data_IF_983079113120
#
_entry.id   IF_983079113120
#
_cell.length_a   1.000
_cell.length_b   1.000
_cell.length_c   1.000
_cell.angle_alpha   90.00
_cell.angle_beta   90.00
_cell.angle_gamma   90.00
#
_symmetry.space_group_name_H-M   'P 1'
#
loop_
_entity.id
_entity.type
_entity.pdbx_description
1 polymer ?
#
# COMPACT_ATOMS: atom_id res chain seq x y z
N UNK A 1 36.76 -20.87 -0.90
CA UNK A 1 35.18 -20.49 0.17
C UNK A 1 34.16 -20.13 -0.33
N UNK A 2 32.84 -20.57 -0.26
CA UNK A 2 31.64 -19.97 -1.01
C UNK A 2 31.13 -18.91 -0.12
N UNK A 3 31.63 -17.33 -0.40
CA UNK A 3 30.84 -16.40 0.35
C UNK A 3 29.36 -16.27 0.33
N UNK A 4 29.04 -16.93 0.92
CA UNK A 4 27.74 -17.19 1.41
C UNK A 4 27.06 -15.40 1.44
N UNK A 5 26.49 -15.01 0.19
CA UNK A 5 25.88 -14.01 -0.42
C UNK A 5 24.69 -13.61 0.73
N UNK A 6 25.38 -12.27 1.71
CA UNK A 6 24.64 -11.68 2.46
C UNK A 6 22.70 -11.48 1.93
N UNK A 7 22.27 -11.60 2.19
CA UNK A 7 20.70 -11.61 1.35
C UNK A 7 20.23 -9.84 1.79
N UNK A 8 19.98 -9.00 0.32
CA UNK A 8 19.54 -7.37 0.60
C UNK A 8 18.51 -7.20 1.67
N UNK A 9 17.77 -8.04 1.15
CA UNK A 9 16.09 -7.99 2.41
C UNK A 9 16.40 -8.25 3.70
N UNK A 10 17.49 -9.00 4.26
CA UNK A 10 18.15 -8.87 5.70
C UNK A 10 18.72 -7.68 5.88
N UNK A 11 19.53 -7.58 5.07
CA UNK A 11 20.31 -5.72 5.08
C UNK A 11 19.61 -4.81 5.72
N UNK A 12 18.22 -4.47 4.62
CA UNK A 12 17.29 -4.11 4.86
C UNK A 12 17.11 -3.70 6.50
N UNK A 13 16.06 -4.91 6.76
CA UNK A 13 15.34 -5.39 7.83
C UNK A 13 16.39 -4.83 8.85
N UNK A 14 17.92 -5.17 8.99
CA UNK A 14 18.14 -4.74 9.98
C UNK A 14 18.04 -3.17 10.00
N UNK A 15 19.18 -2.24 9.07
CA UNK A 15 18.41 -0.50 9.33
C UNK A 15 17.16 -0.30 9.99
N UNK A 16 15.96 -0.66 9.41
CA UNK A 16 14.91 -0.81 9.32
C UNK A 16 14.81 -1.18 10.92
N UNK A 17 14.97 -1.93 11.40
CA UNK A 17 14.80 -2.56 12.76
C UNK A 17 15.77 -1.68 13.95
N UNK A 18 17.04 -1.04 13.91
CA UNK A 18 17.31 -0.49 13.81
C UNK A 18 16.45 0.82 14.47
N UNK A 19 15.88 1.29 13.37
CA UNK A 19 15.04 2.53 13.04
C UNK A 19 14.24 2.63 14.16
N UNK A 20 13.32 1.38 14.51
CA UNK A 20 11.93 1.43 15.27
C UNK A 20 12.70 0.95 16.16
N UNK A 21 13.67 0.43 17.18
CA UNK A 21 14.16 0.21 17.57
C UNK A 21 14.61 1.88 18.77
N UNK A 22 15.10 2.94 17.83
CA UNK A 22 16.05 4.18 17.99
C UNK A 22 13.93 4.97 18.26
N UNK A 23 12.77 4.85 17.58
CA UNK A 23 11.70 5.52 17.82
C UNK A 23 11.28 4.68 18.85
N UNK A 24 11.00 3.33 19.38
CA UNK A 24 10.80 3.10 20.36
C UNK A 24 11.06 3.40 21.73
N UNK A 25 12.35 4.06 21.45
CA UNK A 25 12.64 4.58 23.07
C UNK A 25 12.71 5.49 22.87
N UNK A 26 12.75 6.65 21.90
CA UNK A 26 11.91 7.83 21.79
C UNK A 26 10.25 8.39 22.52
N UNK A 27 9.82 7.29 21.81
CA UNK A 27 8.34 7.27 22.33
C UNK A 27 8.47 7.17 23.79
N UNK A 28 9.28 5.87 24.45
CA UNK A 28 8.85 5.98 25.91
C UNK A 28 9.27 7.15 26.61
N UNK A 29 10.67 7.46 26.22
CA UNK A 29 11.08 8.68 26.46
C UNK A 29 10.29 10.18 26.23
N UNK A 30 9.35 10.39 25.47
CA UNK A 30 8.20 11.31 24.97
C UNK A 30 6.99 11.11 26.03
N UNK A 31 6.56 9.48 26.13
CA UNK A 31 5.86 9.18 27.29
C UNK A 31 5.68 9.83 29.02
N UNK A 32 7.20 9.15 29.05
CA UNK A 32 7.81 10.09 30.58
C UNK A 32 7.94 11.23 30.86
N UNK A 33 8.23 12.05 29.40
CA UNK A 33 8.28 13.26 29.51
C UNK A 33 6.86 14.60 29.92
N UNK A 34 5.60 13.36 29.26
CA UNK A 34 4.54 13.73 29.49
C UNK A 34 3.85 15.08 30.70
N UNK A 35 4.20 14.77 31.94
CA UNK A 35 4.32 15.14 32.72
C UNK A 35 5.44 16.92 33.01
N UNK A 36 6.18 16.75 32.13
CA UNK A 36 6.88 18.15 32.22
C UNK A 36 6.34 19.14 31.65
N UNK A 37 6.47 20.53 31.84
CA UNK A 37 6.31 21.56 30.99
C UNK A 37 6.91 21.17 29.79
N UNK A 38 6.01 21.63 28.55
CA UNK A 38 6.67 21.82 27.35
C UNK A 38 7.62 22.41 26.63
N UNK A 39 7.91 23.43 27.57
CA UNK A 39 8.69 24.45 27.15
C UNK A 39 10.11 24.74 27.58
N UNK A 40 10.14 23.49 28.56
CA UNK A 40 11.59 22.67 29.01
C UNK A 40 11.98 21.57 27.97
N UNK A 41 11.01 20.68 27.52
CA UNK A 41 11.74 19.46 26.71
C UNK A 41 11.85 20.15 24.96
N UNK A 42 11.28 20.78 24.32
CA UNK A 42 10.97 21.17 23.31
C UNK A 42 12.72 21.25 22.40
N UNK A 43 13.33 22.55 23.75
CA UNK A 43 14.63 22.85 22.92
C UNK A 43 15.55 21.57 23.33
N UNK A 44 15.47 20.36 24.00
CA UNK A 44 16.27 19.22 24.66
C UNK A 44 15.74 18.23 23.98
N UNK A 45 14.97 18.03 23.44
CA UNK A 45 14.44 16.97 22.37
C UNK A 45 15.72 16.68 21.77
N UNK A 46 16.25 17.44 20.69
CA UNK A 46 17.36 16.78 19.45
C UNK A 46 18.71 16.09 20.59
N UNK A 47 19.01 17.03 21.71
CA UNK A 47 20.05 16.44 22.74
C UNK A 47 19.34 15.10 23.16
N UNK A 48 18.53 14.75 23.83
CA UNK A 48 18.26 13.10 23.77
C UNK A 48 17.85 12.28 22.84
N UNK A 49 17.74 12.70 21.54
CA UNK A 49 17.93 12.13 20.56
C UNK A 49 18.96 11.94 20.54
N UNK A 50 20.33 12.81 20.70
CA UNK A 50 21.55 12.41 20.35
C UNK A 50 22.36 11.26 21.28
N UNK A 51 21.72 11.19 22.62
CA UNK A 51 22.28 10.28 24.00
C UNK A 51 21.53 9.20 23.63
N UNK A 52 20.16 9.21 23.05
CA UNK A 52 19.72 7.42 22.55
C UNK A 52 20.49 7.15 21.78
N UNK A 53 20.56 7.86 20.81
CA UNK A 53 21.48 7.14 19.23
C UNK A 53 22.98 7.03 19.92
N UNK A 54 24.12 7.68 20.54
CA UNK A 54 25.13 7.64 21.32
C UNK A 54 25.17 6.34 21.98
N UNK A 55 24.14 6.27 22.68
CA UNK A 55 23.69 4.91 23.84
C UNK A 55 23.92 3.32 23.31
N UNK A 56 23.17 3.40 22.20
CA UNK A 56 22.67 2.71 21.57
C UNK A 56 24.25 1.91 20.53
N UNK A 57 24.60 3.05 19.85
CA UNK A 57 25.82 3.03 19.16
C UNK A 57 26.90 2.49 19.87
N UNK A 58 27.45 3.03 21.03
CA UNK A 58 27.95 2.45 21.86
C UNK A 58 28.10 1.20 22.92
N UNK A 59 27.15 0.88 22.87
CA UNK A 59 26.64 -0.51 23.10
C UNK A 59 26.65 -1.45 22.61
N UNK A 60 26.03 -1.18 21.02
CA UNK A 60 26.45 -2.11 19.77
C UNK A 60 27.47 -2.08 18.95
N UNK A 61 27.97 -0.83 18.46
CA UNK A 61 28.67 -0.89 17.39
C UNK A 61 30.15 -1.51 17.89
N UNK A 62 30.56 -0.33 19.30
CA UNK A 62 31.99 -0.33 19.79
C UNK A 62 32.34 -2.07 20.49
N UNK A 63 31.41 -2.20 21.05
CA UNK A 63 31.03 -3.51 22.04
C UNK A 63 31.17 -4.35 21.00
N UNK A 64 30.27 -4.69 20.11
CA UNK A 64 29.75 -6.00 19.09
C UNK A 64 30.47 -5.71 17.94
N UNK A 65 30.48 -4.85 17.44
CA UNK A 65 30.95 -4.60 15.83
C UNK A 65 29.88 -4.91 14.82
N UNK A 66 28.58 -4.71 15.10
CA UNK A 66 27.15 -5.11 14.68
C UNK A 66 26.33 -3.90 15.49
N UNK A 67 25.18 -3.54 14.41
CA UNK A 67 24.08 -2.63 14.87
C UNK A 67 23.12 -3.71 16.14
N UNK A 68 22.04 -2.83 16.31
CA UNK A 68 21.37 -4.01 16.76
C UNK A 68 20.78 -4.72 15.98
N UNK A 69 19.74 -3.72 15.05
CA UNK A 69 19.42 -4.71 14.07
C UNK A 69 19.81 -6.15 13.30
N UNK A 70 21.61 -5.79 13.16
CA UNK A 70 21.98 -6.55 13.03
C UNK A 70 22.33 -7.88 13.39
N UNK A 71 22.33 -7.16 14.94
CA UNK A 71 23.01 -8.11 15.69
C UNK A 71 21.28 -9.43 16.16
N UNK A 72 20.04 -8.83 16.21
CA UNK A 72 18.76 -9.46 16.20
C UNK A 72 18.78 -10.50 14.85
N UNK A 73 19.43 -10.32 13.76
CA UNK A 73 19.58 -10.91 12.26
C UNK A 73 20.63 -12.18 11.94
N UNK A 74 21.89 -12.18 13.41
CA UNK A 74 23.08 -12.32 13.02
C UNK A 74 23.98 -12.13 12.25
N UNK A 75 23.90 -10.69 11.88
CA UNK A 75 24.42 -10.11 10.60
C UNK A 75 26.27 -9.21 11.55
N UNK A 76 27.38 -9.24 11.31
CA UNK A 76 28.15 -8.45 11.59
C UNK A 76 29.17 -7.56 10.49
N UNK A 77 29.69 -6.80 10.75
CA UNK A 77 30.88 -5.73 10.25
C UNK A 77 32.41 -6.97 10.57
N UNK A 78 33.14 -7.13 9.03
CA UNK A 78 33.97 -7.85 9.57
C UNK A 78 35.30 -7.08 9.56
N UNK A 79 35.62 -5.83 9.59
CA UNK A 79 36.34 -4.84 9.25
C UNK A 79 36.69 -3.85 9.77
N UNK A 80 36.36 -3.41 11.35
CA UNK A 80 35.80 -2.48 12.32
C UNK A 80 37.36 -2.11 12.79
N UNK A 81 38.07 -1.43 12.26
CA UNK A 81 39.00 -0.42 13.21
C UNK A 81 38.87 0.54 14.11
N UNK A 82 39.14 0.78 14.79
CA UNK A 82 39.21 1.81 15.92
C UNK A 82 38.86 3.26 15.67
N UNK A 83 39.53 3.90 14.67
CA UNK A 83 39.45 4.71 13.56
C UNK A 83 37.93 4.79 13.16
N UNK A 84 37.84 3.30 12.19
CA UNK A 84 36.20 3.64 11.53
C UNK A 84 34.95 3.23 12.84
N UNK A 85 35.25 2.90 13.66
CA UNK A 85 34.02 2.87 15.10
C UNK A 85 33.88 3.99 15.68
N UNK A 86 35.28 5.65 15.61
CA UNK A 86 35.19 6.68 15.87
C UNK A 86 34.41 7.51 14.34
N UNK A 87 35.08 7.38 13.22
CA UNK A 87 34.59 7.74 12.21
C UNK A 87 32.53 7.75 12.13
N UNK A 88 32.19 6.13 12.25
CA UNK A 88 31.23 5.66 12.19
C UNK A 88 30.26 6.45 13.25
N UNK A 89 30.43 6.65 14.23
CA UNK A 89 29.63 7.39 15.35
C UNK A 89 29.69 9.19 15.25
N UNK A 90 30.78 9.45 14.45
CA UNK A 90 30.36 11.30 13.94
C UNK A 90 29.79 11.27 12.74
N UNK A 91 29.71 10.09 11.67
CA UNK A 91 28.63 10.68 11.06
C UNK A 91 27.36 10.32 11.29
N UNK A 92 26.74 9.68 12.24
CA UNK A 92 25.66 9.24 13.10
C UNK A 92 25.09 10.18 13.97
N UNK A 93 26.07 11.30 13.87
CA UNK A 93 26.38 12.51 14.73
C UNK A 93 25.46 13.43 13.62
N UNK A 94 26.22 13.68 12.34
CA UNK A 94 25.89 14.57 11.57
C UNK A 94 24.71 15.05 11.34
N UNK A 95 23.35 14.15 11.42
CA UNK A 95 21.54 14.58 11.48
C UNK A 95 21.56 15.05 13.08
N UNK A 96 22.09 15.37 13.96
CA UNK A 96 22.43 15.86 15.09
C UNK A 96 22.28 17.59 14.99
N UNK A 97 23.94 17.45 14.01
CA UNK A 97 24.46 18.90 13.96
C UNK A 97 23.35 19.52 12.99
N UNK A 98 23.21 18.82 12.04
CA UNK A 98 21.90 19.42 11.29
C UNK A 98 20.93 19.94 12.06
N UNK A 99 20.06 19.11 12.69
CA UNK A 99 18.95 19.45 13.33
C UNK A 99 19.20 21.14 14.29
N UNK A 100 20.66 20.93 15.33
CA UNK A 100 20.65 22.35 15.58
C UNK A 100 20.81 23.33 14.93
N UNK A 101 21.76 22.89 13.66
CA UNK A 101 22.03 24.59 12.85
C UNK A 101 20.89 24.79 12.03
N UNK A 102 19.58 24.03 12.29
CA UNK A 102 18.19 24.86 11.72
C UNK A 102 17.99 25.34 12.62
N UNK A 103 17.86 24.85 14.22
CA UNK A 103 17.55 26.37 14.94
C UNK A 103 17.87 27.31 15.12
N UNK A 104 19.03 27.18 15.26
CA UNK A 104 20.08 28.39 15.20
C UNK A 104 19.92 29.56 14.39
N UNK A 105 19.69 29.77 13.40
CA UNK A 105 19.02 30.46 12.27
C UNK A 105 20.46 31.20 11.81
N UNK A 106 21.33 29.89 10.86
CA UNK A 106 22.70 30.91 10.52
C UNK A 106 22.33 32.19 9.55
N UNK A 107 23.53 32.94 9.55
CA UNK A 107 23.76 33.86 8.34
C UNK A 107 23.01 33.55 6.86
N UNK A 108 22.33 33.93 5.95
CA UNK A 108 21.58 33.85 4.50
C UNK A 108 23.16 32.95 3.97
N UNK A 109 24.31 33.22 4.00
CA UNK A 109 25.55 32.32 3.20
C UNK A 109 25.44 31.14 3.60
N UNK A 110 25.84 30.96 5.04
CA UNK A 110 25.87 29.85 5.68
C UNK A 110 24.54 28.06 5.64
N UNK A 111 23.38 29.28 5.33
CA UNK A 111 22.23 28.17 5.03
C UNK A 111 22.46 28.38 3.59
N UNK A 112 22.75 28.90 2.72
CA UNK A 112 22.72 28.53 1.33
C UNK A 112 23.71 27.18 1.10
N UNK A 113 25.03 27.50 2.20
CA UNK A 113 25.98 26.03 1.62
C UNK A 113 25.27 25.16 2.28
N UNK A 114 24.59 24.99 3.17
CA UNK A 114 24.01 23.89 3.90
C UNK A 114 23.03 23.17 3.33
N UNK A 115 21.97 24.10 3.11
CA UNK A 115 21.35 23.71 1.64
C UNK A 115 22.13 22.67 1.00
N UNK A 116 23.26 23.46 0.10
CA UNK A 116 24.04 22.55 -1.06
C UNK A 116 24.39 21.47 -0.86
N UNK A 117 25.21 21.16 0.69
CA UNK A 117 25.36 20.09 1.09
C UNK A 117 24.57 18.70 1.37
N UNK A 118 23.29 19.39 1.59
CA UNK A 118 22.29 18.48 1.87
C UNK A 118 21.53 17.86 0.75
N UNK A 119 21.34 18.38 -0.52
CA UNK A 119 21.21 18.38 -1.60
C UNK A 119 21.69 17.41 -2.34
N UNK A 120 23.70 17.44 -2.12
CA UNK A 120 24.50 16.41 -2.31
C UNK A 120 24.65 15.43 -1.96
N UNK A 121 24.46 15.09 -0.24
CA UNK A 121 24.27 14.05 0.59
C UNK A 121 23.26 13.32 0.38
N UNK A 122 21.97 13.95 0.27
CA UNK A 122 20.87 13.16 -0.58
C UNK A 122 20.80 12.39 -2.16
N UNK A 123 21.59 12.93 -2.68
CA UNK A 123 22.30 12.54 -4.16
C UNK A 123 22.47 11.70 -4.22
N UNK A 124 24.21 11.32 -3.25
CA UNK A 124 24.72 10.52 -2.89
C UNK A 124 24.02 9.31 -2.08
N UNK A 125 23.19 9.61 -1.29
CA UNK A 125 22.36 8.57 -0.73
C UNK A 125 21.23 7.51 -1.96
N UNK A 126 20.41 8.63 -2.64
CA UNK A 126 19.53 8.05 -3.67
C UNK A 126 20.67 7.33 -4.97
N UNK A 127 22.28 7.63 -4.95
CA UNK A 127 22.87 6.59 -6.14
C UNK A 127 23.47 6.13 -5.31
N UNK A 128 23.93 5.99 -4.01
CA UNK A 128 24.46 4.62 -2.70
C UNK A 128 23.13 3.27 -2.96
N UNK A 129 22.08 3.68 -2.82
CA UNK A 129 20.64 2.86 -2.59
C UNK A 129 20.48 2.18 -4.43
N UNK A 130 20.66 3.21 -5.14
CA UNK A 130 20.29 2.15 -6.66
C UNK A 130 21.38 1.49 -6.66
N UNK A 131 22.93 1.54 -6.39
CA UNK A 131 23.96 0.90 -6.51
C UNK A 131 23.28 -0.07 -5.57
N UNK A 132 23.50 -0.39 -4.13
CA UNK A 132 22.87 -1.15 -3.53
C UNK A 132 21.69 -2.36 -3.97
N UNK A 133 20.83 -1.90 -4.60
CA UNK A 133 19.70 -2.23 -5.35
C UNK A 133 19.82 -3.39 -6.43
N UNK A 134 20.93 -3.07 -7.09
CA UNK A 134 21.81 -3.66 -8.40
C UNK A 134 22.75 -4.58 -7.84
N UNK A 135 23.50 -4.12 -6.61
CA UNK A 135 24.85 -5.09 -6.76
C UNK A 135 24.46 -5.81 -5.29
N UNK A 136 23.42 -5.52 -4.44
CA UNK A 136 23.38 -5.88 -2.98
C UNK A 136 24.90 -5.96 -2.09
N UNK A 137 25.04 -4.92 -2.16
CA UNK A 137 26.15 -5.10 -1.22
C UNK A 137 26.38 -3.78 -0.22
N UNK A 138 26.05 -3.61 0.75
CA UNK A 138 26.27 -2.23 1.64
C UNK A 138 25.50 -1.05 1.22
N UNK A 139 24.04 -0.88 2.02
CA UNK A 139 22.94 -0.15 1.96
C UNK A 139 22.97 1.03 2.50
N UNK A 140 24.07 1.72 3.10
CA UNK A 140 24.18 3.19 4.33
C UNK A 140 25.45 3.78 2.87
N UNK A 141 25.06 5.01 3.06
CA UNK A 141 26.54 5.80 2.54
C UNK A 141 27.64 5.66 3.22
N UNK A 142 27.17 6.16 4.62
CA UNK A 142 28.56 5.75 5.42
C UNK A 142 29.38 4.75 5.66
N UNK A 143 28.63 3.60 5.29
CA UNK A 143 29.47 2.09 5.29
C UNK A 143 30.22 1.76 3.88
N UNK A 144 29.32 2.80 2.83
CA UNK A 144 30.16 2.65 1.97
C UNK A 144 31.59 3.71 1.65
N UNK A 145 31.40 4.51 2.55
CA UNK A 145 32.38 5.71 2.52
C UNK A 145 33.76 5.19 3.66
N UNK A 146 33.09 4.24 4.77
CA UNK A 146 33.83 3.49 5.36
C UNK A 146 34.49 2.32 5.21
N UNK A 147 34.35 1.55 3.75
CA UNK A 147 34.54 0.23 3.35
C UNK A 147 33.83 -0.96 4.51
N UNK A 148 33.20 -0.57 5.22
CA UNK A 148 32.56 -1.90 6.17
C UNK A 148 31.56 -2.55 5.36
N UNK A 149 32.15 -3.91 5.43
CA UNK A 149 31.38 -4.83 4.88
C UNK A 149 30.24 -5.47 5.74
N UNK A 150 29.44 -6.22 5.58
CA UNK A 150 28.40 -6.91 6.48
C UNK A 150 28.60 -8.38 6.01
N UNK A 151 28.67 -9.16 7.06
CA UNK A 151 29.09 -10.74 6.75
C UNK A 151 27.95 -11.49 8.16
N UNK A 152 27.49 -12.54 7.44
CA UNK A 152 26.82 -13.36 8.97
C UNK A 152 27.93 -13.94 10.38
N UNK A 153 27.50 -13.09 11.28
CA UNK A 153 28.48 -13.61 12.39
C UNK A 153 28.40 -15.47 13.02
N UNK A 154 27.04 -16.05 12.21
CA UNK A 154 27.76 -17.61 12.12
C UNK A 154 27.27 -18.34 11.38
N UNK A 155 28.01 -18.85 10.71
CA UNK A 155 28.00 -20.17 9.30
C UNK A 155 25.99 -20.80 9.14
N UNK A 156 25.95 -20.79 10.56
CA UNK A 156 24.79 -21.78 10.53
C UNK A 156 23.90 -20.89 11.71
N UNK A 157 23.86 -19.63 10.69
CA UNK A 157 22.85 -19.02 11.36
C UNK A 157 21.32 -20.08 10.85
N UNK A 158 20.06 -20.43 11.78
CA UNK A 158 19.12 -21.47 10.94
C UNK A 158 18.48 -19.92 10.66
N UNK A 159 18.12 -19.93 9.25
CA UNK A 159 17.31 -19.22 8.63
C UNK A 159 15.88 -19.28 9.08
N UNK A 160 15.72 -18.15 10.15
CA UNK A 160 14.29 -17.43 11.01
C UNK A 160 13.64 -17.56 9.73
N UNK A 161 12.79 -17.89 9.46
CA UNK A 161 11.80 -18.33 8.35
C UNK A 161 10.84 -16.65 8.74
N UNK A 162 10.74 -15.89 8.02
CA UNK A 162 10.50 -14.37 8.52
C UNK A 162 8.73 -14.46 8.43
N UNK A 163 7.78 -15.23 9.36
CA UNK A 163 6.55 -15.67 9.44
C UNK A 163 5.84 -14.47 8.97
N UNK A 164 6.15 -13.34 9.08
CA UNK A 164 5.66 -11.81 8.61
C UNK A 164 5.43 -12.12 7.37
N UNK A 165 5.81 -12.80 6.67
CA UNK A 165 5.73 -13.13 4.87
C UNK A 165 4.62 -13.97 4.69
N UNK A 166 5.02 -15.33 5.53
CA UNK A 166 3.76 -16.58 5.09
C UNK A 166 2.68 -16.22 5.82
N UNK A 167 2.17 -15.00 7.21
CA UNK A 167 1.50 -14.89 7.55
C UNK A 167 0.51 -14.02 6.80
N UNK A 168 1.10 -12.98 5.95
CA UNK A 168 0.49 -12.03 4.87
C UNK A 168 -0.05 -12.70 3.51
N UNK A 169 0.79 -13.83 3.22
CA UNK A 169 0.26 -14.77 2.32
C UNK A 169 -0.92 -15.45 3.03
N UNK A 170 -1.00 -15.96 3.61
CA UNK A 170 -2.08 -16.31 4.68
C UNK A 170 -3.55 -16.02 4.36
N UNK A 171 -3.10 -14.73 5.00
CA UNK A 171 -4.40 -13.51 5.57
C UNK A 171 -4.93 -13.08 3.55
N UNK A 172 -4.09 -13.12 2.97
CA UNK A 172 -4.60 -12.56 1.75
C UNK A 172 -5.35 -13.52 1.29
N UNK A 173 -4.82 -15.31 1.17
CA UNK A 173 -5.50 -15.98 0.20
C UNK A 173 -6.83 -16.21 1.37
N UNK A 174 -6.88 -16.54 2.59
CA UNK A 174 -7.87 -16.44 3.67
C UNK A 174 -9.06 -14.87 2.95
N UNK A 175 -8.30 -13.98 2.81
CA UNK A 175 -9.46 -12.68 1.86
C UNK A 175 -9.72 -12.97 0.72
N UNK A 176 -9.35 -13.61 -0.21
CA UNK A 176 -9.79 -13.86 -1.28
C UNK A 176 -10.56 -15.49 -1.71
N UNK A 177 -10.42 -16.03 -0.55
CA UNK A 177 -11.75 -17.46 -0.92
C UNK A 177 -12.75 -16.81 0.23
N UNK A 178 -12.50 -15.62 1.28
CA UNK A 178 -13.98 -14.84 1.50
C UNK A 178 -14.80 -13.93 0.16
N UNK A 179 -13.97 -13.13 -0.33
CA UNK A 179 -14.59 -12.54 -1.51
C UNK A 179 -15.04 -13.65 -2.62
N UNK A 180 -14.68 -14.92 -2.72
CA UNK A 180 -15.13 -15.80 -4.12
C UNK A 180 -16.78 -15.87 -3.60
N UNK A 181 -16.44 -16.51 -2.16
CA UNK A 181 -18.13 -16.52 -1.68
C UNK A 181 -18.76 -15.22 -1.14
N UNK A 182 -18.79 -14.31 -1.15
CA UNK A 182 -19.42 -13.39 -1.38
C UNK A 182 -19.86 -12.35 -2.48
N UNK A 183 -19.36 -12.43 -3.84
CA UNK A 183 -19.08 -11.68 -5.08
C UNK A 183 -20.31 -12.41 -5.60
N UNK A 184 -20.56 -13.34 -5.28
CA UNK A 184 -21.99 -13.96 -6.22
C UNK A 184 -23.07 -13.60 -5.53
N UNK A 185 -23.03 -13.52 -4.14
CA UNK A 185 -24.41 -13.10 -3.47
C UNK A 185 -24.70 -11.96 -3.86
N UNK A 186 -24.11 -11.23 -4.10
CA UNK A 186 -24.11 -9.23 -4.14
C UNK A 186 -24.96 -9.58 -5.88
N UNK A 187 -26.07 -8.97 -5.79
CA UNK A 187 -27.32 -8.65 -6.69
C UNK A 187 -26.72 -7.78 -7.80
N UNK A 188 -25.57 -7.87 -8.88
CA UNK A 188 -25.40 -7.47 -9.62
C UNK A 188 -26.10 -6.33 -10.45
N UNK A 189 -27.52 -6.58 -10.73
CA UNK A 189 -28.21 -6.11 -11.29
C UNK A 189 -28.92 -4.79 -10.52
N UNK A 190 -28.94 -4.91 -9.21
CA UNK A 190 -29.70 -3.69 -8.41
C UNK A 190 -28.45 -2.93 -7.95
N UNK A 191 -27.35 -3.22 -8.10
CA UNK A 191 -26.13 -2.20 -7.96
C UNK A 191 -26.04 -1.40 -9.21
N UNK A 192 -26.42 -2.05 -10.27
CA UNK A 192 -25.88 -1.63 -11.91
C UNK A 192 -27.26 -0.56 -11.89
N UNK A 193 -28.50 -0.67 -11.48
CA UNK A 193 -29.12 -0.14 -11.17
C UNK A 193 -29.45 1.23 -10.47
N UNK A 194 -29.13 1.40 -9.28
CA UNK A 194 -28.49 1.80 -8.20
C UNK A 194 -27.67 2.98 -8.49
N UNK A 195 -26.52 2.34 -9.00
CA UNK A 195 -25.50 3.29 -9.78
C UNK A 195 -26.04 4.31 -11.04
N UNK A 196 -26.61 3.71 -11.72
CA UNK A 196 -27.26 4.84 -12.90
C UNK A 196 -28.26 5.89 -12.23
N UNK A 197 -29.22 5.90 -11.30
CA UNK A 197 -29.72 6.55 -10.54
C UNK A 197 -28.99 7.52 -9.82
N UNK A 198 -27.76 7.13 -9.60
CA UNK A 198 -26.87 7.89 -8.70
C UNK A 198 -26.16 8.96 -9.41
N UNK A 199 -26.29 8.69 -10.60
CA UNK A 199 -25.49 9.38 -11.88
C UNK A 199 -26.34 10.65 -11.62
N UNK A 200 -25.80 11.91 -11.36
CA UNK A 200 -26.36 13.11 -11.88
C UNK A 200 -26.55 13.83 -13.22
N UNK A 201 -25.75 13.09 -14.34
CA UNK A 201 -26.42 12.97 -15.27
C UNK A 201 -26.61 12.43 -16.40
N UNK A 202 -27.79 11.49 -15.70
CA UNK A 202 -28.53 10.46 -16.09
C UNK A 202 -29.64 10.88 -16.32
N UNK A 203 -29.96 11.24 -18.36
CA UNK A 203 -31.74 11.54 -18.05
C UNK A 203 -32.43 10.69 -18.59
N UNK A 204 -33.37 10.40 -17.70
CA UNK A 204 -34.00 9.32 -18.43
C UNK A 204 -35.02 9.65 -19.65
N UNK A 205 -35.28 8.50 -20.37
CA UNK A 205 -35.69 8.48 -21.35
C UNK A 205 -37.28 8.03 -21.44
N UNK A 206 -37.57 8.99 -22.10
CA UNK A 206 -39.24 8.96 -22.53
C UNK A 206 -39.63 7.88 -22.88
N UNK A 207 -40.55 6.98 -22.54
CA UNK A 207 -41.32 6.00 -22.52
C UNK A 207 -42.83 6.16 -23.36
N UNK A 208 -42.69 5.53 -24.43
CA UNK A 208 -44.26 5.57 -24.65
C UNK A 208 -45.20 4.34 -24.18
N UNK A 209 -46.23 4.24 -23.23
CA UNK A 209 -47.07 3.43 -23.17
C UNK A 209 -48.11 2.73 -24.54
N UNK A 210 -47.54 1.80 -25.21
CA UNK A 210 -48.49 1.54 -26.02
C UNK A 210 -49.61 0.46 -25.76
N UNK A 211 -50.66 0.40 -26.10
CA UNK A 211 -51.87 -0.37 -25.99
C UNK A 211 -51.38 -2.16 -26.67
N UNK A 212 -50.85 -2.08 -28.23
CA UNK A 212 -50.78 -3.19 -29.09
C UNK A 212 -49.13 -3.19 -28.92
N UNK A 213 -48.89 -3.96 -28.86
CA UNK A 213 -47.43 -4.23 -29.49
C UNK A 213 -47.24 -5.18 -30.81
N UNK A 214 -47.08 -4.52 -31.91
CA UNK A 214 -47.04 -5.35 -33.19
C UNK A 214 -45.56 -5.42 -33.41
N UNK A 215 -45.42 -7.24 -33.40
CA UNK A 215 -43.70 -7.35 -34.12
C UNK A 215 -43.56 -6.79 -35.68
N UNK A 216 -42.38 -7.35 -36.29
CA UNK A 216 -42.15 -6.52 -37.52
C UNK A 216 -40.93 -7.62 -37.90
N UNK A 217 -40.33 -8.38 -38.95
CA UNK A 217 -38.82 -8.95 -39.09
C UNK A 217 -38.07 -8.36 -38.42
N UNK A 218 -37.60 -7.57 -38.15
CA UNK A 218 -36.45 -6.82 -37.25
C UNK A 218 -36.89 -6.51 -35.90
N UNK A 219 -37.60 -6.84 -35.75
CA UNK A 219 -37.86 -6.76 -33.87
C UNK A 219 -36.73 -7.54 -33.34
N UNK A 220 -35.54 -7.12 -32.79
CA UNK A 220 -35.36 -7.75 -31.70
C UNK A 220 -35.06 -7.15 -29.85
N UNK A 221 -34.40 -8.74 -29.37
CA UNK A 221 -35.25 -9.06 -28.00
C UNK A 221 -33.81 -7.90 -27.21
N UNK A 222 -34.89 -6.58 -26.43
CA UNK A 222 -34.15 -5.87 -25.76
C UNK A 222 -33.30 -5.85 -24.50
N UNK A 223 -33.51 -7.34 -24.20
CA UNK A 223 -32.03 -8.01 -23.27
C UNK A 223 -30.78 -8.63 -23.69
N UNK A 224 -30.82 -9.70 -25.19
CA UNK A 224 -29.84 -10.42 -25.20
C UNK A 224 -29.58 -9.62 -27.12
N UNK A 225 -30.21 -8.86 -27.77
CA UNK A 225 -30.01 -8.29 -28.90
C UNK A 225 -30.36 -9.28 -29.86
N UNK A 226 -30.69 -10.50 -30.09
CA UNK A 226 -31.45 -11.47 -30.92
C UNK A 226 -32.37 -11.70 -31.01
N UNK A 227 -33.10 -12.30 -31.99
CA UNK A 227 -33.93 -12.63 -32.72
C UNK A 227 -35.08 -13.06 -31.55
N UNK A 228 -36.13 -12.84 -31.03
CA UNK A 228 -36.86 -12.74 -29.93
C UNK A 228 -37.34 -14.32 -29.45
N UNK A 229 -37.13 -15.43 -28.70
CA UNK A 229 -37.90 -16.67 -28.71
C UNK A 229 -38.65 -16.46 -27.47
N UNK A 230 -39.99 -16.89 -28.12
CA UNK A 230 -41.35 -16.37 -27.13
C UNK A 230 -40.98 -15.30 -26.87
N UNK A 231 -41.99 -14.68 -27.57
CA UNK A 231 -41.98 -12.96 -27.61
C UNK A 231 -43.13 -12.32 -26.46
N UNK A 232 -42.38 -11.76 -25.24
CA UNK A 232 -43.09 -11.54 -24.65
C UNK A 232 -42.79 -9.70 -24.31
N UNK A 233 -43.58 -9.15 -23.37
CA UNK A 233 -43.31 -7.57 -23.22
C UNK A 233 -43.76 -7.68 -21.41
N UNK A 234 -43.28 -6.62 -21.08
CA UNK A 234 -43.44 -6.10 -19.36
C UNK A 234 -44.61 -4.47 -19.40
N UNK A 235 -44.63 -4.66 -20.54
CA UNK A 235 -45.99 -2.85 -20.49
C UNK A 235 -45.46 -1.81 -21.08
N UNK A 236 -44.08 -1.76 -21.61
CA UNK A 236 -43.22 -0.69 -22.34
C UNK A 236 -43.56 -1.70 -23.84
N UNK A 237 -42.68 -0.42 -24.54
CA UNK A 237 -42.68 -0.78 -26.34
C UNK A 237 -41.88 -1.93 -26.52
N UNK A 238 -40.96 -2.18 -25.70
CA UNK A 238 -39.97 -3.37 -25.97
C UNK A 238 -40.47 -4.52 -25.97
N UNK A 239 -39.65 -5.47 -27.13
CA UNK A 239 -39.87 -6.97 -26.79
C UNK A 239 -39.22 -7.46 -26.26
N UNK A 240 -39.15 -8.86 -25.44
CA UNK A 240 -38.20 -9.68 -24.70
C UNK A 240 -38.70 -11.16 -24.83
N UNK A 241 -37.61 -12.01 -25.27
CA UNK A 241 -37.81 -13.75 -24.92
C UNK A 241 -38.03 -13.69 -24.01
N UNK A 242 -39.08 -14.54 -23.75
CA UNK A 242 -39.74 -15.15 -22.61
C UNK A 242 -38.40 -15.86 -20.99
N UNK A 243 -37.28 -16.40 -21.49
CA UNK A 243 -36.47 -16.50 -20.84
C UNK A 243 -35.77 -15.43 -20.16
N UNK A 244 -35.04 -14.77 -21.36
CA UNK A 244 -34.77 -13.06 -20.83
C UNK A 244 -35.10 -12.10 -19.69
N UNK A 245 -36.69 -12.10 -20.17
CA UNK A 245 -37.49 -11.27 -19.26
C UNK A 245 -38.24 -11.93 -17.38
N UNK A 246 -38.41 -13.03 -17.93
CA UNK A 246 -38.28 -14.04 -16.55
C UNK A 246 -36.99 -14.30 -15.68
N UNK A 247 -36.17 -14.75 -16.33
CA UNK A 247 -34.81 -14.73 -15.85
C UNK A 247 -34.73 -12.92 -15.11
N UNK A 248 -34.30 -12.24 -15.81
CA UNK A 248 -34.18 -10.83 -14.82
C UNK A 248 -35.09 -9.93 -13.75
N UNK A 249 -36.33 -10.63 -13.73
CA UNK A 249 -37.49 -10.25 -13.45
C UNK A 249 -37.72 -11.43 -12.24
N UNK A 250 -36.85 -12.36 -11.98
CA UNK A 250 -36.80 -13.09 -10.67
C UNK A 250 -35.45 -13.00 -10.22
N UNK A 251 -33.75 -12.64 -10.96
CA UNK A 251 -33.50 -12.09 -10.47
C UNK A 251 -33.24 -10.40 -9.82
N UNK A 252 -34.02 -10.05 -10.20
CA UNK A 252 -35.10 -8.41 -9.74
C UNK A 252 -36.02 -7.54 -10.05
N UNK A 253 -36.61 -8.04 -8.89
CA UNK A 253 -38.09 -7.93 -8.64
C UNK A 253 -38.47 -6.50 -8.90
N UNK A 254 -37.51 -5.54 -8.72
CA UNK A 254 -37.42 -3.86 -9.48
C UNK A 254 -37.15 -4.11 -10.99
N UNK A 255 -37.01 -5.42 -11.89
CA UNK A 255 -36.05 -4.96 -13.31
C UNK A 255 -36.84 -4.17 -14.19
N UNK A 256 -35.98 -3.05 -14.24
CA UNK A 256 -36.57 -2.25 -15.40
C UNK A 256 -35.94 -2.41 -17.17
N UNK A 257 -36.58 -2.11 -18.22
CA UNK A 257 -36.71 -2.45 -19.55
C UNK A 257 -34.61 -1.68 -19.76
N UNK A 258 -34.08 -1.98 -19.69
CA UNK A 258 -32.35 -1.49 -19.99
C UNK A 258 -32.65 -0.77 -21.43
N UNK A 259 -33.51 0.13 -22.07
CA UNK A 259 -34.18 0.79 -23.39
C UNK A 259 -34.47 1.86 -22.65
N UNK A 260 -35.62 1.89 -21.85
CA UNK A 260 -37.00 2.86 -21.51
C UNK A 260 -36.70 3.06 -19.98
N UNK A 261 -36.11 2.47 -19.62
CA UNK A 261 -36.54 1.73 -17.96
C UNK A 261 -37.76 2.17 -17.15
N UNK A 262 -38.32 1.76 -17.94
CA UNK A 262 -40.19 1.21 -17.90
C UNK A 262 -39.98 0.26 -17.20
N UNK A 263 -40.81 0.42 -15.45
CA UNK A 263 -41.01 -0.50 -14.48
C UNK A 263 -42.49 -0.97 -14.78
N UNK A 264 -42.87 -2.04 -14.86
CA UNK A 264 -44.38 -2.15 -14.17
C UNK A 264 -44.36 -2.24 -12.87
N UNK A 265 -45.31 -2.52 -11.52
CA UNK A 265 -45.46 -2.32 -10.68
C UNK A 265 -45.70 -3.68 -10.23
N UNK A 266 -46.46 -4.45 -11.01
CA UNK A 266 -46.48 -6.11 -11.23
C UNK A 266 -45.28 -7.26 -12.12
N UNK A 267 -45.14 -8.03 -12.03
CA UNK A 267 -44.28 -8.71 -12.59
C UNK A 267 -45.35 -9.37 -13.94
N UNK A 268 -45.76 -8.58 -14.59
CA UNK A 268 -45.95 -8.65 -16.07
C UNK A 268 -45.50 -9.41 -17.24
N UNK A 269 -45.88 -10.30 -17.64
CA UNK A 269 -45.21 -11.07 -18.84
C UNK A 269 -46.26 -11.54 -20.15
N UNK A 270 -46.43 -10.55 -20.62
CA UNK A 270 -47.68 -11.05 -21.13
C UNK A 270 -46.53 -11.27 -22.79
N UNK A 271 -47.90 -12.16 -23.47
CA UNK A 271 -47.18 -12.84 -25.00
C UNK A 271 -47.27 -11.31 -26.33
N UNK A 272 -46.50 -11.12 -26.64
CA UNK A 272 -46.90 -10.33 -27.86
C UNK A 272 -47.37 -10.80 -28.77
N UNK A 273 -48.80 -10.30 -29.55
CA UNK A 273 -49.32 -11.02 -30.59
C UNK A 273 -48.75 -10.57 -31.88
N UNK A 274 -48.47 -11.94 -32.33
CA UNK A 274 -47.76 -11.85 -33.85
C UNK A 274 -49.27 -11.80 -34.64
N UNK A 275 -49.50 -10.63 -35.55
CA UNK A 275 -50.16 -10.28 -36.56
C UNK A 275 -49.70 -10.79 -37.94
N UNK A 276 -50.10 -11.84 -37.70
CA UNK A 276 -49.99 -12.41 -39.31
C UNK A 276 -50.33 -11.95 -40.93
#
# INVERSE_FOLDING_TARGET
MSNDKLLRVTQMNAIFLDNEIYKALMRILHETSRFLPPGYIAPIEPELGLIVRLALLKNSVCRNESTFGQQLLSIKYSNMSNFKKILYLFGNCFDYVKHRLEFWKPSHKVNTFMFKIHMVLVLLNFINMSIFLRRGVKPLLIERCLGLNQEYSTKTAPRHFEAKYLSRELLWNGFIDVLIHIIPLINYHKIKRTMRHFNPFHKKPTYVVLNSRTMTMHSKCAHCGENPILPHHMGCAHVFCYVCLKGNQTADSKYECPICEHRNPNVLCDKVSVIS
#
